data_IF_607129223446
#
_entry.id   IF_607129223446
#
_cell.length_a   1.000
_cell.length_b   1.000
_cell.length_c   1.000
_cell.angle_alpha   90.00
_cell.angle_beta   90.00
_cell.angle_gamma   90.00
#
_symmetry.space_group_name_H-M   'P 1'
#
loop_
_entity.id
_entity.type
_entity.pdbx_description
1 polymer ?
#
# COMPACT_ATOMS: atom_id res chain seq x y z
N UNK A 1 21.96 11.16 1.64
CA UNK A 1 21.69 10.80 0.25
C UNK A 1 22.26 8.97 -0.04
N UNK A 2 22.62 8.33 0.60
CA UNK A 2 23.23 7.24 0.33
C UNK A 2 22.28 5.97 0.11
N UNK A 3 21.05 6.20 -0.19
CA UNK A 3 20.55 5.34 -1.12
C UNK A 3 20.13 5.22 -2.22
N UNK A 4 20.39 6.09 -3.49
CA UNK A 4 21.21 5.90 -4.47
C UNK A 4 21.99 4.69 -4.93
N UNK A 5 22.97 4.58 -4.18
CA UNK A 5 24.12 4.40 -4.32
C UNK A 5 24.18 2.32 -3.93
N UNK A 6 23.54 2.71 -3.53
CA UNK A 6 23.02 0.94 -2.34
C UNK A 6 21.86 0.14 -3.08
N UNK A 7 21.21 0.90 -3.86
CA UNK A 7 19.91 0.61 -4.75
C UNK A 7 20.05 0.85 -5.87
N UNK A 8 20.29 0.15 -6.71
CA UNK A 8 20.67 0.07 -8.28
C UNK A 8 19.20 0.12 -9.32
N UNK A 9 18.50 -0.66 -8.90
CA UNK A 9 17.25 -0.42 -9.58
C UNK A 9 16.16 0.46 -8.73
N UNK A 10 16.20 1.51 -7.60
CA UNK A 10 15.53 2.39 -7.31
C UNK A 10 15.25 3.32 -7.59
N UNK A 11 16.69 3.90 -8.71
CA UNK A 11 16.87 5.31 -9.03
C UNK A 11 16.04 6.01 -10.17
N UNK A 12 14.72 4.95 -10.21
CA UNK A 12 13.62 5.41 -10.75
C UNK A 12 12.30 5.21 -10.54
N UNK A 13 12.13 4.12 -9.49
CA UNK A 13 10.56 3.63 -8.34
C UNK A 13 11.18 3.63 -6.63
N UNK A 14 11.67 4.57 -6.09
CA UNK A 14 12.16 4.62 -5.13
C UNK A 14 10.43 3.81 -4.62
N UNK A 15 9.36 4.68 -4.83
CA UNK A 15 8.18 4.10 -3.94
C UNK A 15 8.03 3.25 -4.13
N UNK A 16 7.77 2.46 -5.22
CA UNK A 16 7.55 1.10 -5.97
C UNK A 16 8.42 0.07 -5.35
N UNK A 17 9.57 0.12 -5.03
CA UNK A 17 10.84 -0.21 -4.42
C UNK A 17 10.77 -0.09 -2.87
N UNK A 18 10.40 0.58 -2.40
CA UNK A 18 9.78 0.70 -1.12
C UNK A 18 8.48 -0.11 -0.48
N UNK A 19 7.57 -0.38 -1.67
CA UNK A 19 6.56 -0.97 -1.46
C UNK A 19 6.20 -2.25 -1.55
N UNK A 20 7.48 -3.32 -2.92
CA UNK A 20 7.35 -4.06 -2.87
C UNK A 20 8.68 -4.44 -1.96
N UNK A 21 9.26 -3.93 -1.43
CA UNK A 21 10.21 -4.80 -0.44
C UNK A 21 9.38 -5.06 0.99
N UNK A 22 8.51 -3.84 1.74
CA UNK A 22 7.72 -4.03 2.38
C UNK A 22 7.15 -5.08 2.68
N UNK A 23 6.54 -5.28 1.07
CA UNK A 23 5.58 -6.47 0.82
C UNK A 23 5.76 -8.23 1.22
N UNK A 24 7.29 -8.41 0.30
CA UNK A 24 7.84 -9.27 0.36
C UNK A 24 8.43 -10.26 1.17
N UNK A 25 8.57 -9.27 2.14
CA UNK A 25 9.53 -9.69 3.49
C UNK A 25 8.93 -9.64 5.04
N UNK A 26 7.88 -8.44 5.08
CA UNK A 26 7.15 -8.82 6.25
C UNK A 26 6.05 -10.06 6.35
N UNK A 27 6.86 -10.91 7.16
CA UNK A 27 6.20 -12.11 7.26
C UNK A 27 4.30 -11.52 8.11
N UNK A 28 3.78 -12.17 7.84
CA UNK A 28 2.45 -11.53 8.41
C UNK A 28 2.33 -11.71 10.06
N UNK A 29 3.60 -12.25 10.48
CA UNK A 29 3.68 -12.53 11.66
C UNK A 29 3.52 -11.66 12.56
N UNK A 30 2.39 -10.40 13.08
CA UNK A 30 2.23 -9.94 13.89
C UNK A 30 3.44 -8.65 14.95
N UNK A 31 4.36 -9.18 15.08
CA UNK A 31 5.42 -8.04 15.56
C UNK A 31 6.58 -6.97 14.68
N UNK A 32 6.69 -5.99 15.52
CA UNK A 32 7.55 -4.79 14.76
C UNK A 32 8.69 -5.47 15.23
N UNK A 33 9.19 -5.94 13.93
CA UNK A 33 10.66 -6.48 14.70
C UNK A 33 11.66 -5.45 14.03
N UNK A 34 12.72 -4.95 14.79
CA UNK A 34 13.70 -3.71 14.75
C UNK A 34 14.57 -4.39 13.66
N UNK A 35 14.93 -5.70 13.36
CA UNK A 35 15.94 -6.60 12.43
C UNK A 35 15.43 -6.68 11.31
N UNK A 36 15.79 -6.98 10.17
CA UNK A 36 15.07 -7.33 8.71
C UNK A 36 14.98 -9.13 8.95
N UNK A 37 14.48 -9.63 8.60
CA UNK A 37 14.02 -11.04 9.16
C UNK A 37 15.46 -11.85 8.03
N UNK A 38 15.62 -12.80 8.30
CA UNK A 38 16.68 -13.65 7.54
C UNK A 38 16.53 -14.04 6.34
N UNK A 39 17.32 -14.63 5.26
CA UNK A 39 17.15 -15.16 3.71
C UNK A 39 16.84 -13.97 2.58
N UNK A 40 16.79 -12.67 3.41
CA UNK A 40 16.58 -11.37 2.20
C UNK A 40 17.66 -10.82 1.74
N UNK A 41 17.64 -10.13 0.68
CA UNK A 41 18.81 -9.83 -0.02
C UNK A 41 19.21 -8.51 1.01
N UNK A 42 20.99 -8.05 0.98
CA UNK A 42 21.30 -7.20 1.63
C UNK A 42 20.79 -5.73 1.30
N UNK A 43 20.27 -5.90 -0.07
CA UNK A 43 19.59 -4.51 -0.51
C UNK A 43 18.48 -4.26 -0.30
N UNK A 44 17.50 -5.10 0.62
CA UNK A 44 16.43 -5.27 1.28
C UNK A 44 16.08 -4.69 2.41
N UNK A 45 17.62 -5.80 3.17
CA UNK A 45 17.76 -5.28 4.21
C UNK A 45 17.92 -3.80 4.97
N UNK A 46 18.84 -3.36 3.73
CA UNK A 46 18.83 -1.97 4.05
C UNK A 46 17.73 -1.29 3.97
N UNK A 47 16.70 -1.51 3.14
CA UNK A 47 15.38 -0.76 2.95
C UNK A 47 14.52 -1.20 3.80
N UNK A 48 14.40 -2.34 4.42
CA UNK A 48 13.67 -2.36 5.64
C UNK A 48 14.25 -1.65 6.96
N UNK A 49 15.28 -1.58 7.18
CA UNK A 49 15.74 -0.69 8.18
C UNK A 49 15.60 1.03 8.01
N UNK A 50 15.68 1.55 6.91
CA UNK A 50 15.55 2.69 7.07
C UNK A 50 13.75 3.01 6.92
N UNK A 51 13.00 1.86 6.61
CA UNK A 51 11.55 2.35 7.16
C UNK A 51 11.42 2.36 8.19
N UNK A 52 12.11 1.08 9.16
CA UNK A 52 11.89 0.93 11.05
C UNK A 52 12.11 2.08 10.87
N UNK A 53 13.35 2.67 10.99
CA UNK A 53 13.69 3.83 11.82
C UNK A 53 12.93 4.98 11.25
N UNK A 54 12.46 5.27 9.91
CA UNK A 54 11.18 6.18 10.06
C UNK A 54 10.33 6.31 10.83
N UNK A 55 9.43 5.11 10.82
CA UNK A 55 8.16 5.25 11.44
C UNK A 55 8.62 4.87 13.50
N UNK A 56 9.53 4.42 13.84
CA UNK A 56 10.14 4.49 14.46
C UNK A 56 10.40 5.89 15.98
N UNK A 57 11.14 6.52 14.61
CA UNK A 57 11.41 8.08 14.85
C UNK A 57 9.76 8.97 14.30
N UNK A 58 8.73 8.51 13.95
CA UNK A 58 7.72 9.22 14.15
C UNK A 58 7.10 8.60 15.16
N UNK A 59 7.13 7.64 16.01
CA UNK A 59 6.50 7.68 16.90
C UNK A 59 7.29 8.54 18.01
N UNK A 60 8.23 7.91 18.26
CA UNK A 60 9.17 9.00 19.41
C UNK A 60 8.97 10.21 19.18
N UNK A 61 8.44 11.30 18.09
CA UNK A 61 8.07 12.24 17.85
C UNK A 61 6.73 12.56 18.29
N UNK A 62 5.33 11.33 18.22
CA UNK A 62 4.36 11.48 19.00
C UNK A 62 4.21 11.34 19.79
N UNK A 63 5.16 10.35 20.87
CA UNK A 63 4.97 10.57 22.17
C UNK A 63 5.65 11.96 22.98
N UNK A 64 6.84 12.58 22.10
CA UNK A 64 7.32 13.60 22.79
C UNK A 64 5.99 14.42 22.54
N UNK A 65 5.18 14.74 21.32
CA UNK A 65 4.00 15.85 21.23
C UNK A 65 3.23 15.18 22.66
N UNK A 66 3.00 14.35 23.45
CA UNK A 66 1.82 13.76 24.01
C UNK A 66 0.56 13.28 23.21
N UNK A 67 0.95 12.57 22.18
CA UNK A 67 0.35 11.93 21.34
C UNK A 67 -0.15 10.15 21.33
N UNK A 68 0.37 9.88 22.77
CA UNK A 68 0.82 8.70 22.83
C UNK A 68 -0.58 7.47 22.07
N UNK A 69 0.25 6.62 21.55
CA UNK A 69 -0.26 5.31 21.04
C UNK A 69 -0.64 5.64 19.78
N UNK A 70 -0.48 6.69 18.79
CA UNK A 70 -0.56 6.94 17.56
C UNK A 70 0.72 6.60 17.13
N UNK A 71 1.77 6.25 17.15
CA UNK A 71 2.86 5.71 16.88
C UNK A 71 2.46 3.97 16.47
N UNK A 72 1.36 3.52 16.91
CA UNK A 72 1.30 2.02 16.62
C UNK A 72 0.46 1.90 15.86
N UNK A 73 -0.99 2.81 15.56
CA UNK A 73 -2.03 3.32 14.62
C UNK A 73 -0.84 3.33 13.35
N UNK A 74 0.01 4.13 13.10
CA UNK A 74 0.97 4.09 11.74
C UNK A 74 1.73 3.24 11.75
N UNK A 75 2.19 2.08 12.32
CA UNK A 75 2.84 1.19 12.07
C UNK A 75 1.82 0.08 11.78
N UNK A 76 0.62 0.09 12.57
CA UNK A 76 -0.48 -1.21 11.51
C UNK A 76 -0.44 -0.39 10.48
N UNK A 77 -0.83 1.00 10.47
CA UNK A 77 -1.21 1.41 8.70
C UNK A 77 -0.30 0.64 7.42
N UNK A 78 1.07 0.46 8.03
CA UNK A 78 2.03 0.52 7.29
C UNK A 78 2.34 -1.76 7.30
N UNK A 79 1.98 -2.28 8.44
CA UNK A 79 1.61 -3.19 8.36
C UNK A 79 0.27 -4.04 7.50
N UNK A 80 -0.32 -3.32 7.15
CA UNK A 80 -1.81 -3.29 6.35
C UNK A 80 -1.52 -3.28 5.14
N UNK A 81 -0.52 -2.32 4.38
CA UNK A 81 -0.05 -2.39 3.59
C UNK A 81 0.71 -3.05 2.60
N UNK A 82 1.56 -3.81 4.01
CA UNK A 82 2.41 -5.26 3.45
C UNK A 82 1.58 -6.53 3.12
N UNK A 83 0.29 -6.27 3.92
CA UNK A 83 -0.74 -7.24 3.84
C UNK A 83 -1.16 -7.80 2.54
N UNK A 84 -1.02 -6.18 2.02
CA UNK A 84 -2.21 -6.18 0.37
C UNK A 84 -0.65 -6.59 -0.61
N UNK A 85 0.24 -6.68 -0.23
CA UNK A 85 1.34 -7.01 -1.06
C UNK A 85 2.13 -8.44 -1.14
N UNK A 86 2.02 -9.05 -0.08
CA UNK A 86 2.07 -10.21 0.60
C UNK A 86 1.01 -11.37 -0.35
N UNK A 87 -0.45 -10.19 -0.42
CA UNK A 87 -1.80 -11.24 -1.24
C UNK A 87 -1.20 -11.31 -2.91
N UNK A 88 -1.13 -9.96 -3.25
CA UNK A 88 -0.52 -10.08 -4.71
C UNK A 88 0.80 -10.52 -4.71
N UNK A 89 1.70 -11.07 -4.36
CA UNK A 89 3.02 -11.68 -4.70
C UNK A 89 2.08 -13.42 -4.27
N UNK A 90 1.44 -13.69 -3.69
CA UNK A 90 0.63 -15.10 -3.76
C UNK A 90 -0.03 -15.30 -4.51
N UNK A 91 -0.65 -13.95 -5.36
CA UNK A 91 -1.39 -14.57 -6.88
C UNK A 91 -0.60 -14.37 -7.81
N UNK A 92 0.75 -13.86 -8.21
CA UNK A 92 1.62 -13.48 -8.56
C UNK A 92 2.13 -15.22 -9.12
N UNK A 93 3.35 -16.39 -7.93
CA UNK A 93 3.58 -17.04 -7.51
C UNK A 93 2.62 -18.17 -7.87
N UNK A 94 1.31 -17.84 -8.23
CA UNK A 94 0.30 -19.24 -8.13
C UNK A 94 -0.05 -18.95 -9.60
N UNK A 95 0.28 -17.98 -10.00
CA UNK A 95 -0.13 -17.73 -11.81
C UNK A 95 -2.01 -17.63 -11.83
N UNK A 96 -2.29 -16.65 -11.02
CA UNK A 96 -3.91 -16.76 -9.94
C UNK A 96 -3.98 -15.68 -10.52
N UNK A 97 -5.24 -15.30 -11.61
CA UNK A 97 -5.61 -14.05 -11.87
C UNK A 97 -7.17 -13.97 -10.95
N UNK A 98 -7.14 -13.58 -9.65
CA UNK A 98 -8.30 -13.34 -8.55
C UNK A 98 -9.71 -12.98 -9.12
N UNK A 99 -10.55 -13.15 -8.39
CA UNK A 99 -12.12 -12.58 -8.77
C UNK A 99 -12.20 -11.15 -8.55
N UNK A 100 -12.62 -10.50 -8.94
CA UNK A 100 -12.82 -8.87 -8.60
C UNK A 100 -12.90 -8.56 -7.58
N UNK A 101 -14.21 -8.92 -6.85
CA UNK A 101 -13.92 -8.93 -5.40
C UNK A 101 -13.20 -8.85 -4.71
N UNK A 102 -12.53 -9.74 -4.97
CA UNK A 102 -11.60 -10.33 -4.29
C UNK A 102 -10.47 -9.24 -3.92
N UNK A 103 -9.83 -9.43 -5.49
CA UNK A 103 -8.97 -8.43 -5.99
C UNK A 103 -9.07 -6.87 -5.41
N UNK A 104 -10.65 -6.70 -5.43
CA UNK A 104 -11.16 -4.81 -4.71
C UNK A 104 -10.89 -4.96 -3.01
N UNK A 105 -11.49 -5.98 -2.58
CA UNK A 105 -10.80 -6.07 -1.18
C UNK A 105 -9.20 -6.29 -0.44
N UNK A 106 -8.68 -6.32 -1.46
CA UNK A 106 -6.92 -6.73 -1.42
C UNK A 106 -6.40 -5.07 -1.55
N UNK A 107 -7.27 -4.37 -3.17
CA UNK A 107 -6.55 -3.30 -3.42
C UNK A 107 -6.48 -2.22 -2.60
N UNK A 108 -7.52 -2.50 -1.21
CA UNK A 108 -7.92 -1.20 -0.36
C UNK A 108 -6.48 -1.25 0.33
N UNK A 109 -6.15 -2.56 1.00
CA UNK A 109 -4.88 -2.74 1.86
C UNK A 109 -3.50 -2.26 0.64
N UNK A 110 -3.48 -2.84 -0.50
CA UNK A 110 -2.04 -2.62 -1.48
C UNK A 110 -2.07 -1.23 -1.67
N UNK A 111 -2.70 -0.28 -2.06
CA UNK A 111 -3.47 0.96 -2.24
C UNK A 111 -1.83 2.04 -1.37
N UNK A 112 -1.17 1.75 -0.53
CA UNK A 112 -0.74 2.32 0.10
C UNK A 112 -1.19 3.84 0.83
N UNK A 113 -2.62 3.99 0.48
CA UNK A 113 -2.99 5.00 0.88
C UNK A 113 -3.35 5.53 2.70
N UNK A 114 -3.76 3.89 2.72
CA UNK A 114 -3.92 4.39 4.50
C UNK A 114 -2.52 4.39 5.24
N UNK A 115 -1.46 3.96 5.03
CA UNK A 115 0.03 4.55 5.15
C UNK A 115 0.64 5.81 5.13
N UNK A 116 0.29 6.81 3.74
CA UNK A 116 0.06 7.60 3.72
C UNK A 116 -0.84 8.86 4.13
N UNK A 117 -1.54 8.23 4.42
CA UNK A 117 -2.70 9.34 5.20
C UNK A 117 -2.20 9.67 6.45
N UNK A 118 -1.99 8.51 7.33
CA UNK A 118 -1.37 7.91 8.72
C UNK A 118 -0.15 8.83 8.68
N UNK A 119 0.93 8.92 8.05
CA UNK A 119 2.10 10.09 7.82
C UNK A 119 1.59 11.46 7.35
N UNK A 120 0.71 11.58 6.86
CA UNK A 120 0.44 13.28 6.70
C UNK A 120 -0.48 13.49 8.39
N UNK A 121 -1.10 12.76 8.63
CA UNK A 121 -1.15 13.16 9.88
C UNK A 121 -0.57 13.46 11.10
N UNK A 122 0.82 12.83 11.06
CA UNK A 122 1.63 12.85 12.01
C UNK A 122 2.13 14.76 11.50
N UNK A 123 1.93 15.14 10.82
CA UNK A 123 2.15 16.29 10.34
C UNK A 123 1.52 17.63 10.82
N UNK A 124 0.07 17.21 11.36
CA UNK A 124 -1.13 18.22 11.61
C UNK A 124 -1.00 18.33 12.78
N UNK A 125 0.08 18.09 13.39
CA UNK A 125 0.00 18.46 15.16
C UNK A 125 -0.84 18.64 15.75
N UNK A 126 -1.86 19.50 16.49
CA UNK A 126 -2.74 19.15 17.96
C UNK A 126 -4.21 18.92 17.36
N UNK A 127 -3.69 18.74 15.72
CA UNK A 127 -5.60 18.27 15.41
C UNK A 127 -5.79 17.51 14.89
N UNK A 128 -4.73 16.27 14.83
CA UNK A 128 -4.72 14.62 14.76
C UNK A 128 -4.06 14.27 15.84
N UNK A 129 -5.27 13.86 16.84
CA UNK A 129 -4.55 13.33 17.97
C UNK A 129 -4.98 11.74 17.99
N UNK A 130 -5.20 11.08 19.23
CA UNK A 130 -5.10 9.43 19.01
C UNK A 130 -6.61 9.23 18.23
N UNK A 131 -7.89 10.11 18.74
CA UNK A 131 -9.13 9.93 18.20
C UNK A 131 -8.91 9.79 16.77
N UNK A 132 -8.10 10.64 15.96
CA UNK A 132 -8.27 10.74 14.21
C UNK A 132 -7.36 9.67 14.34
N UNK A 133 -5.96 8.96 14.77
CA UNK A 133 -5.52 7.82 14.19
C UNK A 133 -6.89 6.72 14.53
N UNK A 134 -7.42 6.60 15.22
CA UNK A 134 -8.37 5.13 15.80
C UNK A 134 -9.42 5.57 14.49
N UNK A 135 -9.78 6.65 14.31
CA UNK A 135 -11.05 6.82 13.25
C UNK A 135 -10.47 6.31 11.88
N UNK A 136 -9.36 6.59 11.62
CA UNK A 136 -8.68 6.28 10.18
C UNK A 136 -8.48 4.69 10.21
N UNK A 137 -8.22 4.07 11.04
CA UNK A 137 -7.79 2.86 11.49
C UNK A 137 -9.18 2.10 11.41
N UNK A 138 -10.22 2.91 11.55
CA UNK A 138 -12.02 2.15 11.90
C UNK A 138 -12.70 1.85 10.30
N UNK A 139 -11.59 1.87 9.33
CA UNK A 139 -11.63 1.94 7.98
C UNK A 139 -13.58 3.18 7.65
N UNK A 140 -12.81 4.41 7.97
CA UNK A 140 -14.11 4.78 7.52
C UNK A 140 -14.44 5.32 5.82
N UNK A 141 -15.39 5.24 5.99
CA UNK A 141 -15.81 4.86 4.34
C UNK A 141 -15.13 6.27 3.00
N UNK A 142 -14.81 7.30 3.80
CA UNK A 142 -14.21 8.28 2.81
C UNK A 142 -12.58 7.83 2.31
N UNK A 143 -11.97 7.15 3.71
CA UNK A 143 -10.46 6.61 3.25
C UNK A 143 -10.72 4.91 2.18
N UNK A 144 -12.04 4.39 2.52
CA UNK A 144 -11.67 3.28 1.58
C UNK A 144 -12.25 4.49 0.12
N UNK A 145 -13.39 4.99 -0.06
CA UNK A 145 -13.34 5.19 -1.13
C UNK A 145 -11.99 5.97 -2.09
N UNK A 146 -11.33 6.48 -1.19
CA UNK A 146 -10.06 7.46 -1.68
C UNK A 146 -8.63 5.84 -2.02
N UNK A 147 -8.79 5.40 -1.47
CA UNK A 147 -8.01 4.06 -1.76
C UNK A 147 -8.07 3.06 -3.01
N UNK A 148 -9.72 3.00 -3.02
CA UNK A 148 -10.36 2.35 -4.39
C UNK A 148 -9.72 3.14 -5.42
N UNK A 149 -9.95 4.79 -5.60
CA UNK A 149 -9.41 5.56 -6.13
C UNK A 149 -8.17 5.83 -6.65
N UNK A 150 -7.47 5.64 -6.38
CA UNK A 150 -6.20 5.75 -6.27
C UNK A 150 -5.55 3.79 -6.91
N UNK A 151 -6.11 3.41 -6.35
CA UNK A 151 -6.10 1.69 -6.78
C UNK A 151 -6.04 1.79 -8.02
N UNK A 152 -7.51 2.04 -8.30
CA UNK A 152 -8.01 1.83 -9.57
C UNK A 152 -7.28 2.91 -10.80
N UNK A 153 -7.12 4.27 -10.17
CA UNK A 153 -5.89 5.29 -11.24
C UNK A 153 -5.44 4.39 -11.95
N UNK A 154 -4.27 4.01 -10.59
CA UNK A 154 -2.95 3.50 -10.83
C UNK A 154 -3.08 1.93 -11.93
N UNK A 155 -3.99 1.40 -11.58
CA UNK A 155 -4.16 0.00 -12.86
C UNK A 155 -4.28 0.47 -14.10
N UNK A 156 -5.20 1.31 -14.34
CA UNK A 156 -5.43 2.25 -15.40
C UNK A 156 -4.35 2.90 -16.23
N UNK A 157 -3.91 3.41 -15.15
CA UNK A 157 -2.52 4.36 -16.25
C UNK A 157 -1.04 3.12 -16.02
N UNK A 158 -1.27 2.13 -15.34
CA UNK A 158 -0.03 1.02 -15.51
C UNK A 158 -0.29 -0.47 -16.14
N UNK A 159 -1.59 -0.17 -16.76
CA UNK A 159 -2.39 -1.62 -17.55
C UNK A 159 -0.94 -2.32 -18.58
N UNK A 160 -0.46 -1.70 -18.79
CA UNK A 160 0.12 -1.72 -20.57
C UNK A 160 1.78 -1.89 -19.75
N UNK A 161 1.87 -1.44 -19.05
CA UNK A 161 3.25 -1.59 -18.79
C UNK A 161 3.68 -2.63 -17.55
N UNK A 162 2.62 -2.73 -16.98
CA UNK A 162 2.44 -3.86 -15.97
C UNK A 162 2.18 -5.83 -16.87
N UNK A 163 2.04 -4.95 -18.16
CA UNK A 163 1.69 -6.32 -19.10
C UNK A 163 2.86 -6.94 -19.90
N UNK A 164 4.19 -5.54 -19.35
CA UNK A 164 5.29 -5.74 -20.24
C UNK A 164 6.00 -6.29 -18.94
N UNK A 165 6.33 -6.71 -18.06
CA UNK A 165 6.99 -7.17 -16.71
C UNK A 165 5.82 -8.44 -16.30
N UNK A 166 7.11 -8.98 -15.91
CA UNK A 166 6.39 -10.40 -15.01
C UNK A 166 5.91 -9.54 -13.65
N UNK A 167 4.11 -10.08 -13.98
CA UNK A 167 3.44 -8.52 -12.37
C UNK A 167 1.93 -9.50 -12.64
N UNK A 168 1.86 -9.52 -11.40
CA UNK A 168 0.11 -9.99 -10.83
C UNK A 168 -1.01 -9.53 -11.69
N UNK A 169 -1.88 -9.73 -12.16
CA UNK A 169 -3.11 -9.45 -13.04
C UNK A 169 -3.54 -8.48 -12.28
N UNK A 170 -3.84 -7.28 -12.90
CA UNK A 170 -4.26 -5.98 -12.59
C UNK A 170 -6.01 -6.09 -12.48
N UNK A 171 -6.58 -4.80 -11.44
CA UNK A 171 -7.54 -4.77 -11.08
C UNK A 171 -8.76 -4.91 -13.03
N UNK A 172 -8.23 -4.25 -13.87
CA UNK A 172 -8.45 -4.95 -14.88
C UNK A 172 -9.28 -6.38 -15.58
N UNK A 173 -8.26 -6.79 -15.34
CA UNK A 173 -8.36 -8.20 -15.68
C UNK A 173 -8.96 -8.73 -14.83
N UNK A 174 -8.70 -8.94 -13.68
CA UNK A 174 -9.81 -9.30 -12.59
C UNK A 174 -11.50 -9.05 -13.27
N UNK A 175 -11.44 -7.46 -13.40
CA UNK A 175 -13.07 -7.29 -13.49
C UNK A 175 -13.59 -8.08 -15.36
N UNK A 176 -12.13 -7.61 -16.43
CA UNK A 176 -12.72 -8.57 -17.26
C UNK A 176 -12.68 -10.25 -17.30
N UNK A 177 -12.16 -10.54 -16.65
CA UNK A 177 -12.35 -12.20 -16.07
C UNK A 177 -13.63 -12.44 -15.33
N UNK A 178 -13.97 -11.21 -14.14
CA UNK A 178 -15.44 -11.83 -13.85
C UNK A 178 -16.10 -11.64 -14.23
N UNK A 179 -16.45 -10.51 -15.57
CA UNK A 179 -17.26 -9.95 -16.01
C UNK A 179 -17.65 -10.60 -17.25
N UNK A 180 -16.66 -10.98 -18.25
CA UNK A 180 -16.84 -11.37 -19.24
C UNK A 180 -16.77 -10.50 -20.50
N UNK A 181 -15.94 -9.47 -20.27
CA UNK A 181 -16.05 -7.38 -20.76
C UNK A 181 -14.94 -7.29 -21.49
N UNK A 182 -15.00 -6.57 -22.45
CA UNK A 182 -14.19 -6.03 -22.69
C UNK A 182 -13.11 -5.56 -21.95
N UNK A 183 -11.38 -4.71 -22.56
CA UNK A 183 -10.65 -3.99 -22.04
C UNK A 183 -11.35 -2.77 -22.27
N UNK A 184 -11.86 -2.41 -23.16
CA UNK A 184 -12.50 -0.88 -22.98
C UNK A 184 -13.99 -1.03 -22.16
N UNK A 185 -14.76 -1.68 -22.34
CA UNK A 185 -15.94 -1.39 -21.50
C UNK A 185 -15.42 -1.34 -19.56
N UNK A 186 -14.17 -2.26 -19.43
CA UNK A 186 -13.92 -2.40 -18.05
C UNK A 186 -13.41 -1.18 -17.95
N UNK A 187 -12.47 -0.27 -18.85
CA UNK A 187 -11.99 1.33 -18.31
C UNK A 187 -13.42 2.12 -18.21
N UNK A 188 -14.22 1.71 -19.11
CA UNK A 188 -15.03 2.96 -18.96
C UNK A 188 -15.95 2.41 -17.59
N UNK A 189 -16.23 1.55 -17.19
CA UNK A 189 -16.97 1.13 -15.76
C UNK A 189 -16.10 2.01 -14.66
N UNK A 190 -14.60 1.79 -14.76
CA UNK A 190 -14.06 2.51 -13.75
C UNK A 190 -13.82 3.99 -13.93
N UNK A 191 -14.22 4.06 -14.95
CA UNK A 191 -13.80 5.63 -14.97
C UNK A 191 -15.38 6.51 -14.64
N UNK A 192 -16.36 5.67 -14.57
CA UNK A 192 -17.43 6.04 -14.07
C UNK A 192 -17.88 6.04 -13.03
N UNK A 193 -17.20 5.06 -11.93
CA UNK A 193 -16.62 4.78 -10.84
C UNK A 193 -16.27 6.45 -10.27
N UNK A 194 -15.56 7.08 -11.06
CA UNK A 194 -14.96 8.24 -10.49
C UNK A 194 -15.87 9.16 -10.72
N UNK A 195 -16.76 9.28 -11.36
CA UNK A 195 -17.72 10.68 -11.56
C UNK A 195 -18.78 10.30 -10.44
N UNK A 196 -19.08 9.22 -10.17
CA UNK A 196 -20.02 8.79 -9.16
C UNK A 196 -19.36 9.39 -7.48
N UNK A 197 -18.23 9.04 -6.91
CA UNK A 197 -17.43 9.58 -6.09
C UNK A 197 -17.48 10.90 -5.69
N UNK A 198 -17.34 11.50 -7.26
CA UNK A 198 -17.27 13.19 -6.91
C UNK A 198 -18.57 13.64 -6.79
N UNK A 199 -19.47 13.22 -6.61
CA UNK A 199 -21.17 13.52 -6.91
C UNK A 199 -21.40 13.33 -5.41
N UNK A 200 -20.89 12.84 -4.54
CA UNK A 200 -21.43 12.12 -3.25
C UNK A 200 -21.07 13.21 -1.74
#
# INVERSE_FOLDING_TARGET
>A
MEFESKITYAKHRVAEVCLWAVGTYFEPEDEWLPEAPNGIPDSMKHLYRVIIDFYDKLEDKLEKQGRSGCGFHLKKSLKSTANGYMQEVNWLRKDCIAKFDEYKANAILSSAYYAIMGVTFVGMGDVAKLDAFEWLSSHPKIRIAAEIICRFTDDITSYDFEHKREHVATGIDCYMKQFCVSKELAYMDYSILFQMLGRS
#
